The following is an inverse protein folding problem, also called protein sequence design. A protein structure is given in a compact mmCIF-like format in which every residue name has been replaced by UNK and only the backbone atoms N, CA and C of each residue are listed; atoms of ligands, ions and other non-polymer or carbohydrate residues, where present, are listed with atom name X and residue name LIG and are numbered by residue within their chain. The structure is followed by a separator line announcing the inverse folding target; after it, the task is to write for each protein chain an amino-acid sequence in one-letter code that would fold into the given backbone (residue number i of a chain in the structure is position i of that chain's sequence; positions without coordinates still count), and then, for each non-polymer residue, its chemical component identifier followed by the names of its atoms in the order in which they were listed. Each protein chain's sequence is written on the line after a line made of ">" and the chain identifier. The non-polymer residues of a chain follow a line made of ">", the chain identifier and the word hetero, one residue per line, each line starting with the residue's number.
data_IF_077289771204
#
_entry.id   IF_077289771204
#
_cell.length_a   1.000
_cell.length_b   1.000
_cell.length_c   1.000
_cell.angle_alpha   90.00
_cell.angle_beta   90.00
_cell.angle_gamma   90.00
#
_symmetry.space_group_name_H-M   'P 1'
#
loop_
_entity.id
_entity.type
_entity.pdbx_description
1 polymer ?
#
# COMPACT_ATOMS: atom_id res chain seq x y z
N UNK A 1 24.11 19.78 8.60
CA UNK A 1 24.62 18.08 7.95
C UNK A 1 23.02 17.63 7.60
N UNK A 2 22.78 17.46 6.27
CA UNK A 2 21.53 17.17 5.97
C UNK A 2 21.69 15.40 5.39
N UNK A 3 20.86 15.00 6.41
CA UNK A 3 20.90 13.98 6.06
C UNK A 3 19.66 13.26 5.16
N UNK A 4 20.19 13.96 4.05
CA UNK A 4 19.11 12.77 2.87
C UNK A 4 19.46 11.35 3.00
N UNK A 5 18.21 10.37 2.99
CA UNK A 5 18.21 9.31 2.70
C UNK A 5 18.35 8.93 0.98
N UNK A 6 19.63 8.65 0.18
CA UNK A 6 19.31 7.68 -0.58
C UNK A 6 18.77 6.30 -1.06
N UNK A 7 17.80 6.53 -1.23
CA UNK A 7 17.60 5.06 -1.88
C UNK A 7 17.41 4.81 -3.35
N UNK A 8 17.83 3.36 -3.52
CA UNK A 8 17.88 2.58 -4.80
C UNK A 8 16.78 1.50 -4.63
N UNK A 9 15.86 1.38 -5.92
CA UNK A 9 15.10 0.26 -5.61
C UNK A 9 15.42 -0.63 -6.74
N UNK A 10 14.93 -2.03 -6.70
CA UNK A 10 14.95 -2.70 -8.06
C UNK A 10 13.84 -3.72 -7.19
N UNK A 11 12.81 -3.83 -8.37
CA UNK A 11 11.56 -5.02 -8.02
C UNK A 11 11.59 -6.47 -9.03
N UNK A 12 11.89 -7.39 -8.40
CA UNK A 12 12.04 -8.53 -9.61
C UNK A 12 10.90 -9.44 -9.14
N UNK A 13 10.08 -10.06 -10.03
CA UNK A 13 8.59 -11.16 -10.09
C UNK A 13 9.02 -11.97 -10.82
N UNK A 14 9.52 -13.33 -10.06
CA UNK A 14 8.78 -14.74 -10.90
C UNK A 14 7.57 -15.30 -10.76
N UNK A 15 6.76 -15.69 -11.40
CA UNK A 15 5.50 -15.99 -11.10
C UNK A 15 5.66 -17.61 -10.69
N UNK A 16 5.19 -17.89 -9.84
CA UNK A 16 5.56 -19.19 -9.40
C UNK A 16 4.40 -20.18 -10.06
N UNK A 17 4.70 -20.91 -11.01
CA UNK A 17 4.04 -22.22 -11.89
C UNK A 17 2.48 -22.16 -12.14
N UNK A 18 1.96 -21.42 -11.30
CA UNK A 18 0.12 -21.90 -11.19
C UNK A 18 -0.16 -20.31 -12.05
N UNK A 19 -0.72 -20.44 -13.63
CA UNK A 19 -1.34 -19.53 -14.08
C UNK A 19 -2.61 -18.49 -13.54
N UNK A 20 -3.12 -19.07 -12.60
CA UNK A 20 -4.69 -18.30 -12.04
C UNK A 20 -4.31 -17.62 -10.61
N UNK A 21 -2.68 -18.05 -10.15
CA UNK A 21 -2.70 -17.40 -8.75
C UNK A 21 -1.16 -16.52 -9.41
N UNK A 22 -1.61 -15.28 -9.84
CA UNK A 22 -0.53 -14.38 -10.00
C UNK A 22 -0.62 -13.55 -8.52
N UNK A 23 0.66 -13.27 -8.80
CA UNK A 23 1.40 -12.74 -7.67
C UNK A 23 1.54 -11.02 -8.05
N UNK A 24 1.18 -10.02 -7.44
CA UNK A 24 1.55 -8.90 -7.88
C UNK A 24 2.08 -7.92 -7.01
N UNK A 25 3.38 -7.30 -7.98
CA UNK A 25 4.02 -6.32 -7.08
C UNK A 25 3.31 -4.95 -7.30
N UNK A 26 3.55 -4.10 -6.20
CA UNK A 26 3.27 -2.46 -6.73
C UNK A 26 3.87 -1.79 -5.72
N UNK A 27 4.93 -0.78 -6.46
CA UNK A 27 5.38 0.45 -6.50
C UNK A 27 5.17 1.54 -6.55
N UNK A 28 4.67 2.31 -6.07
CA UNK A 28 4.15 4.12 -5.64
C UNK A 28 5.42 5.00 -5.27
N UNK A 29 5.70 6.15 -5.71
CA UNK A 29 5.82 7.16 -5.37
C UNK A 29 5.38 8.28 -5.43
N UNK A 30 4.77 8.83 -4.33
CA UNK A 30 4.26 10.35 -4.16
C UNK A 30 4.62 11.33 -3.30
N UNK A 31 4.21 12.20 -3.17
CA UNK A 31 4.37 13.54 -2.55
C UNK A 31 3.49 13.65 -1.12
N UNK A 32 3.90 14.03 -0.49
CA UNK A 32 2.88 14.31 0.92
C UNK A 32 2.27 15.57 0.88
N UNK A 33 0.62 15.54 0.93
CA UNK A 33 -0.01 16.47 0.68
C UNK A 33 0.43 17.40 1.81
N UNK A 34 0.54 19.22 1.46
CA UNK A 34 0.96 20.19 2.00
C UNK A 34 -0.12 20.70 2.99
N UNK A 35 0.49 21.21 4.12
CA UNK A 35 -0.89 21.91 5.21
C UNK A 35 -1.81 22.66 4.33
N UNK A 36 -2.46 22.17 3.76
CA UNK A 36 -3.69 23.21 3.57
C UNK A 36 -4.65 23.83 5.25
N UNK A 37 -4.53 24.95 5.52
CA UNK A 37 -5.16 24.97 6.68
C UNK A 37 -6.39 24.55 6.78
N UNK A 38 -5.86 23.38 8.17
CA UNK A 38 -6.95 22.85 8.28
C UNK A 38 -8.69 22.90 9.03
N UNK A 39 -9.00 24.16 8.09
CA UNK A 39 -10.18 24.90 7.74
C UNK A 39 -11.17 24.62 6.46
N UNK A 40 -10.54 24.10 5.44
CA UNK A 40 -10.78 23.71 3.96
C UNK A 40 -11.53 21.84 3.92
N UNK A 41 -10.67 21.10 4.44
CA UNK A 41 -11.17 20.06 4.76
C UNK A 41 -12.20 19.49 5.12
N UNK A 42 -13.00 20.28 5.85
CA UNK A 42 -14.81 19.95 6.51
C UNK A 42 -15.74 21.22 5.38
N UNK A 43 -15.10 21.87 5.04
CA UNK A 43 -16.20 22.47 3.86
C UNK A 43 -16.77 21.83 2.77
N UNK A 44 -16.08 21.22 2.15
CA UNK A 44 -16.52 19.97 1.04
C UNK A 44 -16.73 19.03 1.14
N UNK A 45 -17.62 18.68 2.04
CA UNK A 45 -19.05 18.10 2.96
C UNK A 45 -20.57 18.41 2.31
N UNK A 46 -20.48 19.93 2.46
CA UNK A 46 -21.96 20.39 2.69
C UNK A 46 -22.24 21.16 1.49
N UNK A 47 -22.16 20.69 0.43
CA UNK A 47 -22.71 20.87 -0.50
C UNK A 47 -22.40 20.36 -2.12
N UNK A 48 -23.43 19.74 -2.75
CA UNK A 48 -24.46 20.73 -3.94
C UNK A 48 -24.93 19.70 -4.49
N UNK A 49 -26.37 20.38 -5.00
CA UNK A 49 -27.36 19.97 -5.74
C UNK A 49 -26.76 20.12 -7.55
N UNK A 50 -27.27 19.29 -8.56
CA UNK A 50 -27.11 19.46 -9.35
C UNK A 50 -27.09 21.15 -10.37
N UNK A 51 -25.94 20.75 -10.94
CA UNK A 51 -25.23 22.00 -12.07
C UNK A 51 -24.17 21.59 -12.58
N UNK A 52 -24.14 21.62 -13.85
CA UNK A 52 -22.75 21.03 -15.04
C UNK A 52 -22.44 22.33 -15.12
N UNK A 53 -21.17 21.92 -15.25
CA UNK A 53 -19.69 22.71 -16.30
C UNK A 53 -18.55 22.35 -15.98
N UNK A 54 -17.82 21.63 -17.63
CA UNK A 54 -17.08 21.06 -17.98
C UNK A 54 -15.53 22.11 -17.53
N UNK A 55 -14.69 21.58 -16.93
CA UNK A 55 -13.35 22.17 -17.03
C UNK A 55 -12.16 21.07 -16.22
N UNK A 56 -11.59 20.69 -17.53
CA UNK A 56 -10.57 19.34 -17.12
C UNK A 56 -9.21 19.81 -16.36
N UNK A 57 -8.46 19.55 -15.27
CA UNK A 57 -7.65 19.54 -14.39
C UNK A 57 -6.26 18.69 -15.54
N UNK A 58 -5.52 19.42 -15.81
CA UNK A 58 -4.01 18.50 -16.15
C UNK A 58 -3.57 18.23 -15.00
N UNK A 59 -3.15 16.63 -15.29
CA UNK A 59 -3.06 15.34 -14.29
C UNK A 59 -1.77 15.45 -14.75
N UNK A 60 -0.57 15.59 -14.12
CA UNK A 60 0.89 15.40 -15.01
C UNK A 60 1.19 13.96 -13.80
N UNK A 61 0.44 13.00 -14.15
CA UNK A 61 0.95 11.67 -13.96
C UNK A 61 2.35 11.21 -14.40
N UNK A 62 3.31 10.93 -13.59
CA UNK A 62 4.90 10.46 -14.14
C UNK A 62 4.76 9.19 -13.75
N UNK A 63 4.73 8.43 -14.70
CA UNK A 63 4.65 6.83 -14.52
C UNK A 63 3.89 5.60 -13.46
N UNK A 64 2.77 5.62 -14.12
CA UNK A 64 2.05 4.51 -13.59
C UNK A 64 2.95 3.42 -14.45
N UNK A 65 3.70 2.33 -14.06
CA UNK A 65 3.98 1.07 -14.80
C UNK A 65 3.42 -0.12 -13.96
N UNK A 66 2.27 -0.84 -14.69
CA UNK A 66 1.86 -1.58 -14.14
C UNK A 66 2.97 -2.75 -14.87
N UNK A 67 4.13 -3.06 -13.99
CA UNK A 67 4.94 -3.52 -14.78
C UNK A 67 4.37 -4.87 -14.71
N UNK A 68 3.91 -5.49 -16.00
CA UNK A 68 4.23 -7.26 -16.34
C UNK A 68 5.42 -7.18 -16.84
N UNK A 69 5.63 -8.41 -16.05
CA UNK A 69 6.44 -9.64 -16.12
C UNK A 69 7.92 -9.36 -16.94
N UNK A 70 9.01 -7.92 -16.49
CA UNK A 70 10.14 -7.84 -16.53
C UNK A 70 11.32 -7.61 -15.82
N UNK A 71 12.33 -7.84 -15.74
CA UNK A 71 13.03 -7.25 -14.62
C UNK A 71 13.37 -5.76 -14.86
N UNK A 72 13.07 -4.93 -14.18
CA UNK A 72 12.80 -3.29 -14.44
C UNK A 72 13.81 -2.93 -13.22
N UNK A 73 14.94 -1.74 -13.91
CA UNK A 73 15.51 -1.31 -12.99
C UNK A 73 15.36 -0.30 -13.05
N UNK A 74 14.61 0.94 -11.84
CA UNK A 74 14.40 2.25 -11.39
C UNK A 74 15.39 2.64 -10.88
N UNK A 75 16.19 3.62 -11.20
CA UNK A 75 16.96 4.28 -10.30
C UNK A 75 16.68 5.36 -10.00
N UNK A 76 16.49 6.36 -8.94
CA UNK A 76 16.23 7.29 -8.40
C UNK A 76 17.37 7.58 -7.39
N UNK A 77 17.36 9.11 -7.73
CA UNK A 77 18.24 9.82 -7.05
C UNK A 77 17.19 11.11 -6.70
N UNK A 78 17.48 11.48 -5.50
CA UNK A 78 16.96 13.33 -4.58
C UNK A 78 17.94 13.16 -4.18
N UNK A 79 19.14 14.84 -4.67
CA UNK A 79 19.48 15.23 -3.98
C UNK A 79 18.81 16.63 -3.07
N UNK A 80 18.90 16.94 -1.70
CA UNK A 80 17.94 17.47 -1.55
C UNK A 80 19.41 18.51 -0.79
N UNK A 81 18.72 19.54 -0.79
CA UNK A 81 20.22 20.74 -0.67
C UNK A 81 19.21 21.81 -0.01
N UNK A 82 18.84 22.43 1.60
CA UNK A 82 18.96 23.36 1.92
C UNK A 82 19.90 24.60 1.53
N UNK A 83 19.74 25.79 0.52
CA UNK A 83 19.95 26.99 0.15
C UNK A 83 18.98 27.87 -0.34
N UNK A 84 18.51 29.02 1.02
CA UNK A 84 18.52 30.25 0.48
C UNK A 84 19.54 30.58 -0.10
N UNK A 85 19.40 31.59 -1.02
CA UNK A 85 19.64 32.80 -1.77
C UNK A 85 18.58 33.40 -2.02
N UNK A 86 18.35 34.44 -1.42
CA UNK A 86 17.29 35.45 -1.21
C UNK A 86 19.21 36.77 -1.56
N UNK A 87 18.65 37.50 -3.48
CA UNK A 87 18.58 38.75 -3.58
C UNK A 87 18.90 39.00 -4.91
N UNK A 88 17.73 39.34 -5.55
CA UNK A 88 18.55 41.12 -6.24
C UNK A 88 17.29 41.90 -6.58
N UNK A 89 16.83 42.91 -6.28
CA UNK A 89 15.83 43.86 -5.82
C UNK A 89 15.30 44.56 -6.95
N UNK A 90 13.90 44.72 -7.09
CA UNK A 90 12.79 45.71 -8.06
C UNK A 90 13.16 46.24 -9.15
N UNK A 91 11.94 47.23 -9.63
CA UNK A 91 10.31 47.57 -9.22
C UNK A 91 9.23 47.17 -10.02
N UNK A 92 8.28 47.03 -9.61
CA UNK A 92 6.91 47.46 -9.84
C UNK A 92 6.15 47.02 -10.98
N UNK A 93 4.98 46.06 -11.16
CA UNK A 93 4.21 46.54 -11.77
C UNK A 93 2.86 45.54 -11.03
N UNK A 94 1.69 46.01 -10.30
CA UNK A 94 0.90 45.58 -10.07
C UNK A 94 -0.39 45.03 -10.74
N UNK A 95 -0.53 44.07 -11.04
CA UNK A 95 -1.95 42.87 -11.52
C UNK A 95 -2.35 41.71 -10.58
N UNK A 96 -3.15 41.33 -10.06
CA UNK A 96 -4.00 40.74 -9.59
C UNK A 96 -4.78 39.62 -9.92
N UNK A 97 -4.16 38.51 -9.53
CA UNK A 97 -5.23 37.38 -9.70
C UNK A 97 -4.29 35.96 -8.90
N UNK A 98 -4.39 35.86 -8.06
CA UNK A 98 -4.18 35.05 -6.84
C UNK A 98 -4.81 33.57 -7.42
N UNK A 99 -4.30 32.57 -8.20
CA UNK A 99 -4.38 31.11 -8.57
C UNK A 99 -3.68 30.78 -7.39
N UNK A 100 -4.78 29.61 -6.72
CA UNK A 100 -4.04 29.38 -5.39
C UNK A 100 -3.40 28.24 -6.16
N UNK A 101 -2.27 27.84 -6.48
CA UNK A 101 -1.42 26.84 -6.63
C UNK A 101 -1.07 25.89 -5.54
N UNK A 102 -1.86 24.84 -5.64
CA UNK A 102 -2.06 23.85 -4.66
C UNK A 102 -0.14 23.29 -4.38
N UNK A 103 0.44 23.93 -3.89
CA UNK A 103 2.15 23.62 -3.82
C UNK A 103 2.14 22.81 -3.05
N UNK A 104 2.26 21.40 -3.93
CA UNK A 104 3.06 20.41 -3.42
C UNK A 104 4.55 20.76 -2.89
N UNK A 105 4.38 20.22 -1.51
CA UNK A 105 5.88 20.13 -1.36
C UNK A 105 6.57 19.39 -1.75
N UNK A 106 7.34 19.08 -2.49
CA UNK A 106 8.18 17.98 -3.45
C UNK A 106 9.47 17.60 -2.30
N UNK A 107 9.95 18.40 -1.17
CA UNK A 107 10.64 17.80 -0.15
C UNK A 107 10.42 16.63 0.62
N UNK A 108 8.97 16.41 0.48
CA UNK A 108 8.47 15.02 1.08
C UNK A 108 8.13 13.98 0.68
N UNK A 109 8.66 13.43 -0.29
CA UNK A 109 8.25 12.15 -0.72
C UNK A 109 7.98 10.86 0.25
N UNK A 110 6.95 10.18 -0.44
CA UNK A 110 6.05 8.82 0.68
C UNK A 110 6.64 8.02 -0.59
N UNK A 111 7.03 6.62 -0.10
CA UNK A 111 7.16 5.49 -1.33
C UNK A 111 6.77 4.39 -0.30
N UNK A 112 5.90 3.66 -1.58
CA UNK A 112 4.76 2.36 -0.88
C UNK A 112 5.55 1.56 -1.62
N UNK A 113 5.43 0.09 -0.89
CA UNK A 113 5.95 -0.77 -1.87
C UNK A 113 4.99 -2.41 -1.25
N UNK A 114 4.59 -3.00 -2.55
CA UNK A 114 3.55 -3.85 -1.93
C UNK A 114 4.11 -5.25 -2.27
N UNK A 115 3.76 -6.52 -1.95
CA UNK A 115 3.53 -7.83 -2.50
C UNK A 115 2.22 -8.08 -2.04
N UNK A 116 1.46 -8.68 -3.39
CA UNK A 116 0.06 -9.80 -3.24
C UNK A 116 -0.08 -10.63 -3.71
N UNK A 117 0.33 -11.66 -2.86
CA UNK A 117 0.16 -13.66 -3.44
C UNK A 117 -0.83 -14.06 -3.38
N UNK A 118 -1.50 -14.17 -4.88
CA UNK A 118 -2.42 -14.35 -5.32
C UNK A 118 -2.96 -15.92 -5.19
N UNK A 119 -4.39 -16.11 -4.21
CA UNK A 119 -4.53 -17.59 -4.27
C UNK A 119 -6.29 -17.93 -4.86
N UNK A 120 -6.84 -19.38 -5.04
CA UNK A 120 -8.12 -19.11 -5.54
C UNK A 120 -8.46 -18.27 -6.66
N UNK A 121 -7.81 -17.57 -7.42
CA UNK A 121 -8.13 -16.77 -8.24
C UNK A 121 -7.67 -15.39 -8.43
N UNK A 122 -6.90 -14.90 -9.74
CA UNK A 122 -6.42 -13.10 -9.72
C UNK A 122 -6.94 -12.30 -8.91
N UNK A 123 -8.38 -12.18 -8.81
CA UNK A 123 -9.15 -10.96 -8.46
C UNK A 123 -9.27 -9.85 -7.28
N UNK A 124 -8.55 -10.82 -5.98
CA UNK A 124 -8.41 -10.23 -5.00
C UNK A 124 -6.79 -9.46 -4.84
N UNK A 125 -5.67 -10.43 -5.49
CA UNK A 125 -4.67 -9.12 -5.47
C UNK A 125 -4.45 -8.47 -6.62
N UNK A 126 -5.08 -8.21 -7.58
CA UNK A 126 -5.36 -7.16 -8.35
C UNK A 126 -6.07 -6.14 -7.88
N UNK A 127 -7.48 -6.16 -7.13
CA UNK A 127 -7.83 -5.70 -6.66
C UNK A 127 -7.44 -4.79 -5.54
N UNK A 128 -6.40 -5.47 -4.59
CA UNK A 128 -5.44 -4.97 -3.40
C UNK A 128 -4.51 -4.19 -4.11
N UNK A 129 -3.72 -4.52 -5.15
CA UNK A 129 -2.94 -3.69 -5.52
C UNK A 129 -3.56 -2.42 -6.46
N UNK A 130 -4.69 -2.30 -7.35
CA UNK A 130 -5.24 -1.10 -7.30
C UNK A 130 -5.99 -0.16 -6.69
N UNK A 131 -6.09 -0.58 -5.46
CA UNK A 131 -6.95 0.17 -4.29
C UNK A 131 -6.47 0.15 -3.11
N UNK A 132 -5.57 -0.62 -2.29
CA UNK A 132 -5.09 -0.71 -1.02
C UNK A 132 -4.48 0.72 -0.59
N UNK A 133 -3.32 1.05 -1.86
CA UNK A 133 -2.93 2.52 -1.75
C UNK A 133 -3.81 3.65 -1.42
N UNK A 134 -4.64 3.89 -2.12
CA UNK A 134 -5.70 4.71 -1.86
C UNK A 134 -6.74 4.70 -0.34
N UNK A 135 -6.61 3.69 -0.44
CA UNK A 135 -7.45 3.53 0.85
C UNK A 135 -7.11 3.50 2.77
N UNK A 136 -5.36 3.30 2.16
CA UNK A 136 -4.45 4.05 3.26
C UNK A 136 -4.19 5.32 3.55
N UNK A 137 -4.37 6.22 2.28
CA UNK A 137 -4.07 7.10 2.36
C UNK A 137 -5.10 8.17 2.93
N UNK A 138 -6.58 7.65 2.55
CA UNK A 138 -8.15 8.19 2.85
C UNK A 138 -8.25 8.02 4.95
N UNK A 139 -7.12 6.91 5.13
CA UNK A 139 -7.92 6.99 7.18
C UNK A 139 -6.88 7.90 7.58
N UNK A 140 -7.89 8.70 8.53
CA UNK A 140 -7.44 9.42 9.41
C UNK A 140 -6.54 9.34 10.33
N UNK A 141 -5.16 10.04 10.67
CA UNK A 141 -4.14 9.06 10.80
C UNK A 141 -2.86 8.77 10.24
N UNK A 142 -3.17 8.82 8.71
CA UNK A 142 -2.59 8.62 7.62
C UNK A 142 -1.01 9.04 7.68
N UNK A 143 -1.12 10.50 7.50
CA UNK A 143 -0.44 11.90 7.47
C UNK A 143 -0.07 12.68 9.23
N UNK A 144 -0.47 11.80 9.68
CA UNK A 144 0.44 12.20 11.51
C UNK A 144 1.24 12.30 11.38
N UNK A 145 2.07 12.93 12.20
CA UNK A 145 3.24 12.63 12.31
C UNK A 145 3.76 11.99 13.77
N UNK A 146 2.33 11.53 14.66
CA UNK A 146 2.56 10.56 15.56
C UNK A 146 2.21 9.43 14.78
N UNK A 147 3.29 7.97 15.06
CA UNK A 147 3.42 6.85 14.66
C UNK A 147 2.42 5.72 14.94
N UNK A 148 1.60 6.00 15.93
CA UNK A 148 1.21 5.24 16.54
C UNK A 148 -0.44 5.08 15.75
N UNK A 149 -0.55 6.33 15.13
CA UNK A 149 -1.58 7.13 14.67
C UNK A 149 -1.87 7.02 13.25
N UNK A 150 -0.30 6.73 12.41
CA UNK A 150 -0.11 5.83 11.24
C UNK A 150 -0.43 4.44 11.25
N UNK A 151 0.14 3.84 12.09
CA UNK A 151 -0.18 2.51 12.30
C UNK A 151 -1.53 1.75 12.48
N UNK A 152 -2.31 2.93 12.86
CA UNK A 152 -4.15 2.47 13.63
C UNK A 152 -4.51 2.83 12.19
N UNK A 153 -4.35 3.74 11.25
CA UNK A 153 -4.40 4.23 10.12
C UNK A 153 -4.25 3.02 8.52
N UNK A 154 -2.97 2.74 8.96
CA UNK A 154 -2.79 1.00 7.96
C UNK A 154 -3.41 0.10 8.58
N UNK A 155 -3.86 0.08 9.81
CA UNK A 155 -4.76 -1.06 10.24
C UNK A 155 -5.94 -1.05 9.58
N UNK A 156 -6.34 0.28 9.68
CA UNK A 156 -8.04 0.42 9.41
C UNK A 156 -7.90 0.64 7.74
N UNK A 157 -6.71 0.85 6.81
CA UNK A 157 -6.78 0.78 5.50
C UNK A 157 -6.69 -0.83 4.82
N UNK A 158 -6.28 -1.51 5.25
CA UNK A 158 -6.62 -2.77 5.25
C UNK A 158 -7.72 -3.43 5.30
N UNK A 159 -8.48 -3.07 6.92
CA UNK A 159 -9.79 -3.40 7.01
C UNK A 159 -11.13 -2.81 6.06
N UNK A 160 -10.71 -1.72 5.45
CA UNK A 160 -11.13 -1.04 4.51
C UNK A 160 -11.31 -1.50 3.08
N UNK A 161 -9.92 -2.05 2.54
CA UNK A 161 -9.65 -2.95 1.80
C UNK A 161 -10.63 -4.43 1.49
N UNK A 162 -10.29 -5.38 2.63
CA UNK A 162 -11.45 -6.09 2.87
C UNK A 162 -12.63 -6.40 2.56
N UNK A 163 -13.00 -5.15 2.99
CA UNK A 163 -14.87 -4.64 3.32
C UNK A 163 -15.04 -4.30 1.40
N UNK A 164 -14.11 -3.28 1.23
CA UNK A 164 -14.31 -2.84 -0.43
C UNK A 164 -14.43 -4.57 -1.18
N UNK A 165 -13.25 -5.28 -1.35
CA UNK A 165 -13.06 -6.28 -1.53
C UNK A 165 -14.51 -7.50 -1.73
N UNK A 166 -15.29 -7.53 -0.15
CA UNK A 166 -16.40 -8.52 -0.10
C UNK A 166 -17.46 -7.71 -0.92
N UNK A 167 -17.56 -6.05 -0.80
CA UNK A 167 -18.31 -5.75 -2.24
C UNK A 167 -18.34 -5.96 -3.21
N UNK A 168 -17.23 -6.38 -3.77
CA UNK A 168 -17.11 -6.75 -5.24
C UNK A 168 -16.87 -8.22 -5.57
N UNK A 169 -17.42 -9.28 -4.38
CA UNK A 169 -17.20 -10.51 -4.58
C UNK A 169 -17.91 -11.11 -5.42
N UNK A 170 -19.43 -10.64 -5.51
CA UNK A 170 -21.04 -10.54 -6.25
C UNK A 170 -20.52 -11.12 -8.25
N UNK A 171 -19.06 -9.83 -8.42
CA UNK A 171 -18.99 -9.83 -9.81
C UNK A 171 -17.61 -11.01 -10.48
N UNK A 172 -17.44 -11.22 -9.14
CA UNK A 172 -15.78 -12.43 -9.54
C UNK A 172 -16.28 -13.32 -9.81
N UNK A 173 -15.49 -14.15 -10.90
CA UNK A 173 -15.73 -15.18 -11.34
C UNK A 173 -16.18 -15.98 -10.50
N UNK A 174 -17.40 -17.15 -10.54
CA UNK A 174 -17.79 -17.83 -9.71
C UNK A 174 -16.68 -19.45 -9.65
N UNK A 175 -17.13 -20.08 -8.62
CA UNK A 175 -15.85 -21.89 -8.98
C UNK A 175 -16.62 -22.17 -9.76
N UNK A 176 -16.04 -23.04 -10.37
CA UNK A 176 -16.66 -23.97 -11.64
C UNK A 176 -17.96 -24.85 -10.67
N UNK A 177 -18.25 -25.24 -9.22
CA UNK A 177 -19.71 -25.46 -8.78
C UNK A 177 -20.69 -24.48 -8.88
N UNK A 178 -20.39 -23.16 -9.24
CA UNK A 178 -21.47 -22.04 -9.08
C UNK A 178 -21.17 -21.31 -7.92
N UNK A 179 -20.45 -21.66 -6.99
CA UNK A 179 -20.15 -20.79 -5.88
C UNK A 179 -19.52 -20.00 -6.06
N UNK A 180 -19.63 -18.66 -4.83
CA UNK A 180 -19.07 -17.79 -4.97
C UNK A 180 -17.43 -17.49 -5.16
N UNK A 181 -16.92 -16.69 -5.72
CA UNK A 181 -15.31 -16.80 -6.22
C UNK A 181 -14.51 -16.95 -4.57
N UNK A 182 -13.54 -17.71 -4.61
CA UNK A 182 -12.75 -18.32 -3.62
C UNK A 182 -11.30 -17.36 -3.67
N UNK A 183 -11.17 -16.13 -4.80
CA UNK A 183 -10.14 -15.60 -4.49
C UNK A 183 -9.61 -15.00 -3.25
N UNK A 184 -8.67 -14.85 -2.87
CA UNK A 184 -7.95 -14.28 -1.39
C UNK A 184 -6.78 -14.20 -2.02
N UNK A 185 -5.65 -13.02 -1.48
CA UNK A 185 -4.56 -12.65 -1.65
C UNK A 185 -3.71 -12.11 -0.12
N UNK A 186 -2.64 -12.59 -0.28
CA UNK A 186 -1.48 -12.09 0.75
C UNK A 186 -1.55 -10.42 0.68
N UNK A 187 -0.93 -9.72 1.37
CA UNK A 187 -0.29 -8.20 1.50
C UNK A 187 0.67 -7.86 2.49
N UNK A 188 1.80 -7.87 1.72
CA UNK A 188 2.97 -7.57 2.74
C UNK A 188 3.41 -6.08 2.27
N UNK A 189 3.16 -4.65 3.21
CA UNK A 189 2.92 -3.09 2.99
C UNK A 189 4.19 -3.00 3.34
N UNK A 190 5.37 -2.16 2.48
CA UNK A 190 6.32 -1.22 2.98
C UNK A 190 6.02 -0.15 2.97
N UNK A 191 5.80 1.38 3.87
CA UNK A 191 5.78 2.98 3.44
C UNK A 191 7.14 3.14 3.68
N UNK A 192 7.47 4.28 2.94
CA UNK A 192 8.91 4.99 3.85
C UNK A 192 8.34 5.94 3.34
N UNK A 193 8.27 7.16 4.62
CA UNK A 193 8.10 8.48 5.10
C UNK A 193 9.00 9.44 5.25
N UNK A 194 9.64 10.00 5.01
CA UNK A 194 11.00 10.47 6.01
C UNK A 194 11.96 9.60 6.08
N UNK A 195 12.27 9.53 7.79
CA UNK A 195 13.08 8.95 7.34
C UNK A 195 12.35 7.40 8.27
N UNK A 196 11.19 7.03 7.95
CA UNK A 196 10.69 6.39 8.84
C UNK A 196 9.74 5.28 7.90
N UNK A 197 10.07 3.70 8.17
CA UNK A 197 9.44 3.01 7.97
C UNK A 197 8.46 2.19 8.41
N UNK A 198 6.83 2.00 7.77
CA UNK A 198 5.87 1.20 8.77
C UNK A 198 5.69 0.15 7.74
N UNK A 199 5.20 -0.72 7.99
CA UNK A 199 5.05 -2.36 7.79
C UNK A 199 3.98 -2.80 8.38
N UNK A 200 2.88 -3.08 7.11
CA UNK A 200 1.28 -3.95 7.45
C UNK A 200 1.57 -5.00 6.57
N UNK A 201 1.01 -6.14 7.11
CA UNK A 201 1.28 -7.54 6.89
C UNK A 201 0.40 -8.54 7.32
N UNK A 202 -0.57 -9.29 6.19
CA UNK A 202 -1.50 -10.02 6.42
C UNK A 202 -1.03 -11.32 5.39
N UNK A 203 -0.80 -13.03 5.92
CA UNK A 203 -0.11 -13.91 5.18
C UNK A 203 1.08 -14.72 5.35
N UNK A 204 1.71 -15.14 4.19
CA UNK A 204 2.95 -15.56 4.33
C UNK A 204 3.89 -15.16 3.38
N UNK A 205 3.32 -13.77 2.67
CA UNK A 205 5.07 -13.15 2.58
C UNK A 205 5.53 -12.47 3.18
N UNK A 206 6.54 -12.65 3.00
CA UNK A 206 8.02 -11.65 4.00
C UNK A 206 8.12 -10.20 3.79
N UNK A 207 8.61 -9.22 4.72
CA UNK A 207 9.54 -8.57 4.43
C UNK A 207 10.84 -8.08 5.44
N UNK A 208 11.88 -8.74 4.68
CA UNK A 208 12.87 -8.43 5.03
C UNK A 208 14.18 -7.65 4.96
N UNK A 209 14.41 -6.76 6.08
CA UNK A 209 15.52 -6.05 5.97
C UNK A 209 17.07 -6.07 6.03
N UNK A 210 17.62 -6.38 5.33
CA UNK A 210 19.10 -6.71 5.29
C UNK A 210 19.59 -5.04 5.92
N UNK A 211 20.53 -5.36 7.46
CA UNK A 211 21.19 -4.47 7.61
C UNK A 211 22.60 -4.62 7.39
N UNK A 212 23.44 -3.82 7.59
CA UNK A 212 25.13 -3.48 7.70
C UNK A 212 25.37 -2.32 8.79
N UNK A 213 26.12 -2.87 9.50
CA UNK A 213 26.60 -2.09 10.90
C UNK A 213 27.66 -1.32 10.35
N UNK A 214 28.85 -1.83 9.58
CA UNK A 214 30.32 -1.17 9.30
C UNK A 214 30.15 -1.20 7.84
N UNK A 215 30.98 -0.28 7.51
CA UNK A 215 30.97 -0.38 5.57
C UNK A 215 32.46 -1.19 5.62
N UNK A 216 33.16 -1.72 6.27
CA UNK A 216 33.89 -2.91 6.23
C UNK A 216 33.40 -3.73 6.13
N UNK A 217 32.27 -4.37 6.76
CA UNK A 217 31.25 -5.43 6.68
C UNK A 217 31.02 -6.11 5.12
N UNK A 218 31.33 -7.02 4.72
CA UNK A 218 31.13 -7.91 3.62
C UNK A 218 29.90 -8.72 3.86
N UNK A 219 29.32 -8.71 4.94
CA UNK A 219 27.96 -9.64 5.49
C UNK A 219 26.78 -8.89 5.34
N UNK A 220 25.90 -9.21 4.86
CA UNK A 220 24.48 -8.63 5.62
C UNK A 220 23.74 -9.07 6.30
N UNK A 221 23.33 -8.93 7.71
CA UNK A 221 22.30 -9.62 8.68
C UNK A 221 20.66 -9.29 8.12
N UNK A 222 19.88 -10.55 8.09
CA UNK A 222 18.65 -10.52 8.09
C UNK A 222 18.23 -10.82 8.86
N UNK A 223 17.37 -9.34 8.80
CA UNK A 223 16.20 -9.07 10.11
C UNK A 223 14.73 -9.16 9.62
N UNK A 224 13.85 -10.33 9.52
CA UNK A 224 12.78 -10.41 8.97
C UNK A 224 11.82 -9.27 10.05
N UNK A 225 10.91 -8.66 9.60
CA UNK A 225 10.71 -7.85 10.13
C UNK A 225 9.01 -8.39 10.17
N UNK A 226 8.73 -9.31 8.96
CA UNK A 226 7.53 -9.76 9.10
C UNK A 226 7.40 -11.51 9.87
N UNK A 227 6.44 -11.93 10.42
CA UNK A 227 6.22 -13.45 10.63
C UNK A 227 5.02 -13.55 10.41
N UNK A 228 5.54 -15.08 8.96
CA UNK A 228 4.53 -15.67 8.61
C UNK A 228 3.20 -15.55 9.02
N UNK A 229 2.15 -15.96 8.76
CA UNK A 229 0.51 -16.15 9.56
C UNK A 229 0.41 -17.39 9.44
N UNK A 230 1.27 -18.78 9.77
CA UNK A 230 0.99 -19.97 9.48
C UNK A 230 -0.60 -20.83 10.28
N UNK A 231 -1.60 -21.52 9.79
CA UNK A 231 -2.18 -22.08 11.01
C UNK A 231 -1.37 -22.81 12.04
N UNK A 232 -0.38 -23.17 12.13
CA UNK A 232 0.01 -24.16 12.64
C UNK A 232 0.21 -23.37 14.01
N UNK A 233 1.05 -21.56 13.87
CA UNK A 233 1.75 -21.04 15.18
C UNK A 233 0.60 -21.13 15.98
N UNK A 234 0.82 -20.77 17.26
CA UNK A 234 -0.42 -20.65 18.45
C UNK A 234 -1.26 -19.53 18.88
N UNK A 235 -0.99 -18.65 18.68
CA UNK A 235 -1.89 -17.75 18.33
C UNK A 235 -2.84 -17.96 17.35
N UNK A 236 -2.35 -18.04 16.11
CA UNK A 236 -2.89 -18.27 14.84
C UNK A 236 -4.62 -19.35 14.88
N UNK A 237 -3.60 -21.07 15.34
CA UNK A 237 -4.27 -21.93 15.51
C UNK A 237 -5.64 -21.70 16.99
N UNK A 238 -5.38 -20.94 17.72
CA UNK A 238 -6.05 -20.43 18.96
C UNK A 238 -7.12 -19.64 18.31
N UNK A 239 -6.60 -18.23 17.26
CA UNK A 239 -8.05 -17.74 16.79
C UNK A 239 -8.77 -18.37 15.74
N UNK A 240 -8.02 -19.25 14.88
CA UNK A 240 -9.28 -20.14 14.24
C UNK A 240 -9.91 -20.78 14.79
N UNK A 241 -9.58 -21.55 15.94
CA UNK A 241 -10.10 -22.83 16.52
C UNK A 241 -11.02 -21.91 17.54
N UNK A 242 -11.45 -20.65 18.12
CA UNK A 242 -11.82 -19.98 18.80
C UNK A 242 -12.88 -19.13 18.10
N UNK A 243 -12.78 -19.12 16.58
CA UNK A 243 -14.08 -18.95 15.84
C UNK A 243 -14.81 -19.70 15.16
N UNK A 244 -14.48 -20.93 15.73
CA UNK A 244 -15.15 -22.26 15.05
C UNK A 244 -14.07 -22.83 13.75
N UNK A 245 -13.41 -22.71 13.29
CA UNK A 245 -12.29 -23.64 12.47
C UNK A 245 -11.72 -23.94 13.10
N UNK A 246 -10.91 -24.87 12.42
CA UNK A 246 -9.91 -26.18 12.72
C UNK A 246 -8.28 -26.07 11.63
N UNK A 247 -7.60 -26.65 12.30
CA UNK A 247 -6.09 -26.58 11.47
C UNK A 247 -6.38 -28.13 11.55
N UNK A 248 -5.75 -29.03 9.89
CA UNK A 248 -5.82 -30.43 9.51
C UNK A 248 -4.89 -30.04 8.73
N UNK A 249 -4.02 -30.73 8.67
CA UNK A 249 -2.81 -31.90 8.16
C UNK A 249 -3.47 -32.31 6.65
N UNK A 250 -3.16 -31.81 5.51
CA UNK A 250 -3.60 -32.56 4.00
C UNK A 250 -2.32 -32.46 3.18
N UNK A 251 -1.82 -33.74 2.55
CA UNK A 251 -0.65 -33.92 1.87
C UNK A 251 0.51 -32.91 2.45
N UNK A 252 0.63 -33.50 3.74
CA UNK A 252 1.75 -32.82 4.24
C UNK A 252 2.01 -31.79 5.31
N UNK A 253 1.39 -30.81 4.43
CA UNK A 253 0.82 -29.38 4.58
C UNK A 253 -0.21 -29.45 5.99
N UNK A 254 -0.26 -28.21 6.48
CA UNK A 254 -1.61 -27.74 7.45
C UNK A 254 -1.74 -26.49 7.14
N UNK A 255 -3.44 -27.11 6.92
CA UNK A 255 -4.60 -26.13 6.52
C UNK A 255 -5.52 -25.63 7.43
N UNK A 256 -6.06 -24.95 7.02
CA UNK A 256 -6.92 -24.39 7.79
C UNK A 256 -8.76 -24.70 6.93
N UNK A 257 -9.38 -25.14 8.10
CA UNK A 257 -10.86 -25.98 7.83
C UNK A 257 -12.05 -25.48 8.53
N UNK A 258 -13.14 -25.08 7.39
CA UNK A 258 -14.50 -24.49 8.54
C UNK A 258 -15.46 -25.56 7.91
N UNK A 259 -16.28 -26.15 8.83
CA UNK A 259 -17.22 -26.94 8.92
C UNK A 259 -18.17 -26.01 8.66
N UNK A 260 -18.74 -25.96 7.04
CA UNK A 260 -19.58 -25.38 6.48
C UNK A 260 -21.01 -25.40 7.23
N UNK A 261 -21.81 -24.20 7.83
CA UNK A 261 -23.15 -25.21 8.22
C UNK A 261 -23.98 -25.42 7.30
N UNK A 262 -24.30 -26.84 7.17
CA UNK A 262 -25.48 -27.80 6.35
C UNK A 262 -26.60 -26.48 6.50
N UNK A 263 -26.49 -26.12 4.97
CA UNK A 263 -28.16 -25.77 4.45
C UNK A 263 -28.68 -26.62 4.63
N UNK A 264 -30.05 -26.46 5.62
CA UNK A 264 -30.50 -27.72 6.21
C UNK A 264 -31.71 -27.39 5.32
N UNK A 265 -31.98 -28.04 4.79
CA UNK A 265 -33.69 -27.68 3.60
C UNK A 265 -34.65 -27.40 4.28
#
# INVERSE_FOLDING_TARGET
>A
MDDALLFRMSAFSDQGGRKYMEDVIEIRIEYEPTASTDEDYLKSQGQVGHGKAETSPTKRTITEQHIKSAPATAAWVETLSDGDICSISTPEEESSSADAEDGVDTRKSVAFFAVFDGHGGREAAHFASEHLWDLLKRQRGFWSKDHSEVCAALRKGFIACHHAMWKELPEWPKTITGLPSTSGTTASVVVIRGVHMYVAHVGDSAVVVGVKENDSDITLQALEITQDHKPELPQERERIERLGGSVMKKSGVNRVVWKRPRLTH
#
